data_IF_210239067867
#
_entry.id   IF_210239067867
#
_cell.length_a   1.000
_cell.length_b   1.000
_cell.length_c   1.000
_cell.angle_alpha   90.00
_cell.angle_beta   90.00
_cell.angle_gamma   90.00
#
_symmetry.space_group_name_H-M   'P 1'
#
loop_
_entity.id
_entity.type
_entity.pdbx_description
1 polymer ?
#
# COMPACT_ATOMS: atom_id res chain seq x y z
N UNK A 1 -14.62 17.58 -8.73
CA UNK A 1 -14.69 17.98 -7.36
C UNK A 1 -13.33 17.71 -6.83
N UNK A 2 -13.08 18.93 -6.36
CA UNK A 2 -12.15 19.34 -5.14
C UNK A 2 -12.29 18.77 -4.24
N UNK A 3 -10.80 18.47 -3.74
CA UNK A 3 -10.74 17.91 -2.20
C UNK A 3 -10.10 18.46 -1.45
N UNK A 4 -10.82 18.49 -0.47
CA UNK A 4 -10.16 19.14 0.93
C UNK A 4 -8.80 18.47 0.77
N UNK A 5 -7.99 19.41 1.86
CA UNK A 5 -6.38 19.77 1.65
C UNK A 5 -5.69 19.72 3.36
N UNK A 6 -4.96 18.96 3.70
CA UNK A 6 -4.37 18.80 5.08
C UNK A 6 -3.49 19.63 5.17
N UNK A 7 -3.00 21.11 4.26
CA UNK A 7 -3.00 22.32 4.26
C UNK A 7 -3.27 23.42 4.98
N UNK A 8 -2.27 24.49 5.88
CA UNK A 8 -3.13 25.27 6.30
C UNK A 8 -3.41 26.26 5.57
N UNK A 9 -2.43 26.55 4.21
CA UNK A 9 -2.35 27.80 3.17
C UNK A 9 -3.52 27.00 2.26
N UNK A 10 -3.49 25.82 1.76
CA UNK A 10 -4.32 25.57 1.08
C UNK A 10 -5.38 24.99 1.45
N UNK A 11 -6.62 25.08 1.63
CA UNK A 11 -8.13 24.72 2.05
C UNK A 11 -8.78 23.61 0.86
N UNK A 12 -8.09 23.67 -0.48
CA UNK A 12 -8.38 22.90 -1.32
C UNK A 12 -7.94 22.61 -2.68
N UNK A 13 -7.92 21.65 -3.22
CA UNK A 13 -6.87 20.99 -4.33
C UNK A 13 -6.82 22.33 -5.21
N UNK A 14 -7.71 22.79 -5.60
CA UNK A 14 -8.40 23.94 -6.56
C UNK A 14 -6.97 25.51 -6.19
N UNK A 15 -6.79 25.42 -4.84
CA UNK A 15 -5.61 26.38 -4.44
C UNK A 15 -4.30 26.23 -4.69
N UNK A 16 -4.09 24.90 -5.24
CA UNK A 16 -2.30 24.53 -5.90
C UNK A 16 -2.16 25.59 -6.90
N UNK A 17 -0.83 26.31 -6.63
CA UNK A 17 -0.50 26.37 -7.97
C UNK A 17 0.13 25.67 -9.24
N UNK A 18 -0.30 26.41 -10.47
CA UNK A 18 0.09 25.66 -11.88
C UNK A 18 0.96 25.08 -11.86
N UNK A 19 2.69 25.46 -11.44
CA UNK A 19 3.82 24.59 -11.49
C UNK A 19 3.34 23.61 -10.37
N UNK A 20 3.03 23.57 -9.62
CA UNK A 20 2.82 22.60 -8.53
C UNK A 20 2.19 21.33 -9.25
N UNK A 21 0.87 21.66 -9.74
CA UNK A 21 0.55 20.91 -10.64
C UNK A 21 0.64 20.24 -12.34
N UNK A 22 0.98 20.86 -12.25
CA UNK A 22 2.38 20.63 -14.02
C UNK A 22 3.52 19.44 -13.20
N UNK A 23 4.18 19.35 -12.59
CA UNK A 23 5.24 19.03 -12.04
C UNK A 23 4.38 17.79 -11.51
N UNK A 24 3.40 17.16 -10.61
CA UNK A 24 3.11 16.27 -10.15
C UNK A 24 2.45 15.51 -11.60
N UNK A 25 1.64 16.24 -12.79
CA UNK A 25 1.40 15.48 -13.76
C UNK A 25 2.27 14.73 -14.49
N UNK A 26 3.51 15.26 -14.47
CA UNK A 26 5.17 14.59 -15.36
C UNK A 26 5.89 13.93 -14.23
N UNK A 27 5.65 13.66 -13.34
CA UNK A 27 6.17 13.12 -12.32
C UNK A 27 5.77 12.44 -11.31
N UNK A 28 4.71 11.26 -12.00
CA UNK A 28 3.54 10.08 -10.97
C UNK A 28 4.97 9.64 -10.12
N UNK A 29 5.87 8.44 -10.36
CA UNK A 29 6.73 8.05 -9.85
C UNK A 29 7.56 8.70 -8.55
N UNK A 30 7.44 8.28 -7.59
CA UNK A 30 7.86 8.43 -6.22
C UNK A 30 9.73 7.85 -6.18
N UNK A 31 10.79 8.73 -5.89
CA UNK A 31 12.42 8.39 -5.96
C UNK A 31 12.37 7.01 -4.75
N UNK A 32 11.78 6.63 -3.86
CA UNK A 32 12.03 5.84 -3.04
C UNK A 32 10.77 4.58 -2.75
N UNK A 33 11.33 3.57 -3.03
CA UNK A 33 10.32 2.44 -2.64
C UNK A 33 10.40 1.88 -1.84
N UNK A 34 9.01 1.22 -1.81
CA UNK A 34 8.24 1.02 -0.28
C UNK A 34 8.55 -0.51 -0.04
N UNK A 35 9.69 -0.19 0.94
CA UNK A 35 10.23 -1.97 1.57
C UNK A 35 9.05 -2.61 2.60
N UNK A 36 9.05 -4.21 2.34
CA UNK A 36 8.02 -4.55 3.32
C UNK A 36 8.72 -4.54 4.70
N UNK A 37 7.57 -5.10 5.54
CA UNK A 37 8.33 -5.06 6.90
C UNK A 37 9.40 -5.91 6.98
N UNK A 38 10.16 -5.57 7.96
CA UNK A 38 11.57 -6.31 7.82
C UNK A 38 12.27 -6.63 6.60
N UNK A 39 12.07 -5.83 5.64
CA UNK A 39 13.27 -6.12 4.70
C UNK A 39 12.88 -7.84 4.17
N UNK A 40 11.65 -8.37 4.08
CA UNK A 40 11.87 -9.76 3.64
C UNK A 40 10.68 -10.19 3.13
N UNK A 41 10.04 -11.19 2.27
CA UNK A 41 8.73 -11.66 2.28
C UNK A 41 8.98 -12.00 3.60
N UNK A 42 7.17 -12.28 4.20
CA UNK A 42 6.57 -13.10 5.41
C UNK A 42 6.71 -14.26 4.97
N UNK A 43 6.13 -14.93 3.60
CA UNK A 43 6.44 -16.71 3.11
C UNK A 43 6.79 -16.38 1.62
N UNK A 44 7.75 -17.81 1.31
CA UNK A 44 8.47 -17.46 0.51
C UNK A 44 7.69 -19.18 -0.03
N UNK A 45 7.54 -19.33 -1.73
CA UNK A 45 7.27 -20.59 -2.15
C UNK A 45 7.87 -20.36 -3.29
N UNK A 46 9.11 -21.83 -3.83
CA UNK A 46 9.91 -21.57 -4.89
C UNK A 46 9.60 -23.33 -5.46
N UNK A 47 10.11 -23.77 -6.46
CA UNK A 47 10.02 -24.57 -7.65
C UNK A 47 8.64 -25.35 -7.21
N UNK A 48 7.67 -24.70 -7.15
CA UNK A 48 6.17 -25.04 -7.34
C UNK A 48 5.75 -24.76 -8.93
N UNK A 49 5.27 -25.81 -9.21
CA UNK A 49 4.15 -25.48 -10.36
C UNK A 49 3.01 -24.88 -11.14
N UNK A 50 3.14 -24.20 -9.70
CA UNK A 50 1.49 -22.59 -9.61
C UNK A 50 2.35 -21.66 -9.02
N UNK A 51 1.31 -20.49 -8.95
CA UNK A 51 1.66 -19.45 -8.77
C UNK A 51 0.62 -19.26 -7.61
N UNK A 52 0.78 -18.63 -6.73
CA UNK A 52 -0.47 -17.79 -5.47
C UNK A 52 -0.81 -16.46 -6.34
N UNK A 53 -2.21 -16.37 -6.62
CA UNK A 53 -2.71 -15.76 -7.31
C UNK A 53 -3.92 -14.71 -6.17
N UNK A 54 -4.51 -15.45 -5.46
CA UNK A 54 -4.98 -14.79 -3.93
C UNK A 54 -4.43 -15.35 -2.37
N UNK A 55 -4.89 -13.93 -1.76
CA UNK A 55 -4.16 -14.00 -0.52
C UNK A 55 -6.13 -13.24 0.10
N UNK A 56 -6.19 -14.40 1.07
CA UNK A 56 -6.98 -13.78 2.35
C UNK A 56 -6.61 -14.12 3.77
N UNK A 57 -6.63 -13.16 4.73
CA UNK A 57 -6.04 -12.58 5.99
C UNK A 57 -7.06 -12.61 6.98
N UNK A 58 -6.91 -13.82 7.58
CA UNK A 58 -8.22 -13.98 9.08
C UNK A 58 -7.67 -13.56 10.29
N UNK A 59 -8.06 -13.00 11.04
CA UNK A 59 -7.52 -12.41 12.47
C UNK A 59 -8.28 -12.80 13.68
N UNK A 60 -8.18 -13.94 14.26
CA UNK A 60 -8.48 -15.15 14.99
C UNK A 60 -7.71 -14.86 16.58
N UNK A 61 -8.88 -15.10 17.56
CA UNK A 61 -8.67 -14.77 18.95
C UNK A 61 -8.39 -16.11 19.47
N UNK A 62 -7.20 -17.18 19.83
CA UNK A 62 -7.22 -17.87 20.24
C UNK A 62 -6.71 -18.54 21.93
N UNK A 63 -6.44 -19.37 22.44
CA UNK A 63 -6.67 -19.10 23.68
C UNK A 63 -5.40 -18.70 24.82
N UNK A 64 -4.08 -18.38 23.71
CA UNK A 64 -3.11 -18.18 23.83
C UNK A 64 -2.60 -16.84 23.15
N UNK A 65 -3.81 -16.33 22.62
CA UNK A 65 -3.76 -14.92 22.05
C UNK A 65 -4.24 -14.63 20.45
N UNK A 66 -4.23 -13.41 19.37
CA UNK A 66 -4.23 -12.89 18.69
C UNK A 66 -3.49 -13.56 17.21
N UNK A 67 -3.93 -14.00 16.31
CA UNK A 67 -3.13 -14.41 15.31
C UNK A 67 -3.82 -14.04 13.60
N UNK A 68 -2.89 -13.97 12.80
CA UNK A 68 -2.89 -13.29 11.41
C UNK A 68 -3.03 -15.02 10.85
N UNK A 69 -4.18 -15.31 10.65
CA UNK A 69 -3.80 -16.89 9.43
C UNK A 69 -4.20 -16.27 8.01
N UNK A 70 -3.22 -17.07 7.46
CA UNK A 70 -3.06 -16.31 5.93
C UNK A 70 -3.76 -17.54 5.55
N UNK A 71 -4.80 -17.67 4.34
CA UNK A 71 -5.49 -18.56 3.42
C UNK A 71 -4.61 -17.85 1.61
N UNK A 72 -4.16 -18.92 1.13
CA UNK A 72 -3.07 -19.21 -0.34
C UNK A 72 -4.10 -19.44 -1.04
N UNK A 73 -4.48 -18.84 -1.95
CA UNK A 73 -5.10 -19.47 -3.27
C UNK A 73 -4.13 -19.46 -4.51
N UNK A 74 -4.14 -20.41 -5.02
CA UNK A 74 -3.40 -20.73 -6.48
C UNK A 74 -4.13 -20.88 -8.14
#
# INVERSE_FOLDING_TARGET
CPSETYDPLHKSTRDFPDDVVSFMRTHQLMWEPVMPIHRHPVFTRINAPYRLKKLVVDRVDAEDGQYDVLHLGT
#
